data_IF_410948228618
#
_entry.id   IF_410948228618
#
_cell.length_a   1.000
_cell.length_b   1.000
_cell.length_c   1.000
_cell.angle_alpha   90.00
_cell.angle_beta   90.00
_cell.angle_gamma   90.00
#
_symmetry.space_group_name_H-M   'P 1'
#
loop_
_entity.id
_entity.type
_entity.pdbx_description
1 polymer ?
#
# COMPACT_ATOMS: atom_id res chain seq x y z
N UNK A 1 6.80 4.82 -2.72
CA UNK A 1 5.92 4.72 -1.12
C UNK A 1 4.77 3.59 -1.67
N UNK A 2 4.06 2.64 -1.40
CA UNK A 2 3.14 1.57 -1.12
C UNK A 2 2.03 1.68 -0.26
N UNK A 3 0.83 1.10 -0.68
CA UNK A 3 -0.49 1.36 0.28
C UNK A 3 -1.24 0.10 0.13
N UNK A 4 -2.08 -0.21 0.88
CA UNK A 4 -3.03 -1.54 0.04
C UNK A 4 -4.02 -1.44 -0.34
N UNK A 5 -4.57 -2.06 -1.62
CA UNK A 5 -5.40 -1.69 -2.75
C UNK A 5 -6.45 -3.26 -2.29
N UNK A 6 -7.70 -2.23 -2.08
CA UNK A 6 -8.73 -3.38 -2.14
C UNK A 6 -9.06 -3.66 -3.82
N UNK A 7 -8.67 -4.88 -4.21
CA UNK A 7 -10.03 -4.89 -5.31
C UNK A 7 -10.92 -5.51 -5.77
N UNK A 8 -11.37 -6.21 -4.47
CA UNK A 8 -13.00 -5.51 -4.13
C UNK A 8 -13.57 -4.05 -4.31
N UNK A 9 -13.32 -2.87 -3.47
CA UNK A 9 -13.83 -1.63 -3.89
C UNK A 9 -13.32 -1.33 -4.68
N UNK A 10 -11.49 -1.52 -5.67
CA UNK A 10 -10.98 -0.82 -6.22
C UNK A 10 -10.42 0.79 -5.65
N UNK A 11 -9.76 0.78 -4.71
CA UNK A 11 -9.35 1.50 -4.09
C UNK A 11 -8.37 1.39 -3.15
N UNK A 12 -7.39 2.27 -2.56
CA UNK A 12 -6.75 2.44 -1.89
C UNK A 12 -7.01 2.55 -0.46
N UNK A 13 -7.31 1.38 1.06
CA UNK A 13 -8.05 1.21 1.70
C UNK A 13 -7.40 1.44 3.07
N UNK A 14 -7.49 1.93 4.57
CA UNK A 14 -6.94 1.94 5.59
C UNK A 14 -5.76 2.97 6.02
N UNK A 15 -5.58 3.99 5.31
CA UNK A 15 -4.45 5.23 4.83
C UNK A 15 -3.73 4.59 5.04
N UNK A 16 -2.76 3.05 4.70
CA UNK A 16 -1.38 2.99 4.98
C UNK A 16 -0.50 3.47 4.21
N UNK A 17 0.58 4.02 4.60
CA UNK A 17 1.65 4.57 3.50
C UNK A 17 2.65 4.45 4.08
N UNK A 18 3.40 3.15 3.38
CA UNK A 18 4.81 2.25 3.72
C UNK A 18 6.24 2.68 2.89
N UNK A 19 6.90 2.91 3.09
CA UNK A 19 8.44 2.92 2.38
C UNK A 19 8.29 1.58 1.63
N UNK A 20 7.76 0.23 1.67
CA UNK A 20 8.29 -0.97 1.40
C UNK A 20 6.71 -1.87 0.98
N UNK A 21 6.93 -2.84 0.02
CA UNK A 21 5.45 -4.14 0.48
C UNK A 21 5.27 -4.17 1.37
N UNK A 22 6.61 -5.27 2.44
CA UNK A 22 6.37 -6.05 3.41
C UNK A 22 5.84 -5.19 4.37
N UNK A 23 6.66 -3.78 4.89
CA UNK A 23 5.53 -3.14 5.90
C UNK A 23 4.16 -2.62 5.13
N UNK A 24 4.04 -2.39 4.23
CA UNK A 24 2.23 -2.31 3.78
C UNK A 24 1.32 -3.66 4.65
N UNK A 25 2.10 -4.59 4.05
CA UNK A 25 1.02 -5.54 4.46
C UNK A 25 1.32 -6.37 6.01
N UNK A 26 2.29 -5.77 7.08
CA UNK A 26 2.29 -5.79 8.17
C UNK A 26 1.52 -5.04 8.48
N UNK A 27 1.45 -3.64 8.55
CA UNK A 27 0.42 -2.69 9.03
C UNK A 27 -1.04 -3.07 8.45
N UNK A 28 -1.50 -3.91 7.20
CA UNK A 28 -2.35 -4.43 6.98
C UNK A 28 -2.81 -5.96 7.95
N UNK A 29 -2.27 -6.44 8.53
CA UNK A 29 -2.08 -7.47 8.93
C UNK A 29 -2.38 -6.59 10.58
N UNK A 30 -1.76 -6.03 11.26
CA UNK A 30 -1.86 -5.60 12.12
C UNK A 30 -3.15 -5.02 12.63
N UNK A 31 -4.15 -4.57 11.43
CA UNK A 31 -5.26 -3.17 11.50
C UNK A 31 -6.21 -4.17 11.13
N UNK A 32 -6.08 -5.59 10.63
CA UNK A 32 -7.05 -6.25 10.21
C UNK A 32 -7.35 -7.84 10.47
N UNK A 33 -5.80 -7.81 11.32
CA UNK A 33 -5.66 -9.09 11.44
C UNK A 33 -5.37 -10.35 10.36
N UNK A 34 -5.60 -11.25 10.54
CA UNK A 34 -5.70 -12.87 9.93
C UNK A 34 -6.44 -12.48 8.65
N UNK A 35 -7.80 -11.60 8.86
CA UNK A 35 -8.70 -11.42 7.81
C UNK A 35 -8.06 -10.96 6.38
N UNK A 36 -7.09 -10.27 6.39
CA UNK A 36 -6.09 -10.23 5.63
C UNK A 36 -5.97 -11.42 4.54
N UNK A 37 -6.02 -12.55 4.89
CA UNK A 37 -5.90 -13.67 4.24
C UNK A 37 -7.55 -13.98 3.68
N UNK A 38 -8.47 -13.83 3.49
CA UNK A 38 -9.53 -13.92 3.06
C UNK A 38 -9.98 -13.09 2.00
N UNK A 39 -9.23 -11.68 2.03
CA UNK A 39 -9.81 -10.71 1.27
C UNK A 39 -9.07 -10.45 -0.36
N UNK A 40 -9.33 -10.32 -1.39
CA UNK A 40 -8.15 -9.70 -2.32
C UNK A 40 -7.64 -8.84 -1.88
N UNK A 41 -6.48 -8.07 -1.18
CA UNK A 41 -5.79 -7.42 -0.98
C UNK A 41 -4.47 -6.91 -2.10
N UNK A 42 -4.25 -6.20 -2.16
CA UNK A 42 -3.04 -5.97 -2.94
C UNK A 42 -1.64 -4.68 -2.65
N UNK A 43 -1.18 -5.05 -2.02
CA UNK A 43 0.52 -4.04 -1.63
C UNK A 43 0.61 -3.88 -3.13
N UNK A 44 0.02 -2.10 -3.72
CA UNK A 44 0.29 -1.35 -4.99
C UNK A 44 1.38 -0.79 -4.50
N UNK A 45 2.52 -0.06 -5.39
CA UNK A 45 2.78 1.29 -5.01
C UNK A 45 2.15 2.54 -5.40
N UNK A 46 1.45 3.62 -4.10
CA UNK A 46 0.95 4.02 -4.27
C UNK A 46 1.97 5.47 -5.11
N UNK A 47 1.89 5.58 -6.37
CA UNK A 47 2.42 6.40 -7.22
C UNK A 47 2.17 7.98 -6.82
N UNK A 48 3.40 8.54 -6.34
CA UNK A 48 3.18 9.61 -5.72
C UNK A 48 4.60 10.54 -6.53
N UNK A 49 4.35 10.88 -8.06
CA UNK A 49 5.52 10.77 -9.28
C UNK A 49 5.30 9.97 -9.96
N UNK A 50 4.83 10.17 -11.34
CA UNK A 50 5.99 11.32 -12.15
C UNK A 50 6.80 11.49 -11.39
N UNK A 51 8.44 11.30 -12.20
CA UNK A 51 9.35 11.75 -12.00
C UNK A 51 9.33 13.07 -11.15
N UNK A 52 9.77 13.16 -10.05
CA UNK A 52 10.62 14.33 -9.67
C UNK A 52 12.09 14.40 -9.58
N UNK A 53 12.44 14.66 -10.67
CA UNK A 53 13.94 14.87 -10.98
C UNK A 53 14.75 15.11 -9.89
N UNK A 54 15.02 14.55 -8.91
CA UNK A 54 16.16 15.23 -8.00
C UNK A 54 17.48 15.07 -8.94
N UNK A 55 17.44 16.02 -9.94
CA UNK A 55 18.73 16.85 -10.48
C UNK A 55 19.07 17.36 -8.87
N UNK A 56 20.56 16.64 -8.76
CA UNK A 56 21.81 17.85 -7.69
C UNK A 56 21.56 19.25 -8.28
N UNK A 57 21.43 19.82 -6.76
CA UNK A 57 21.60 21.25 -6.90
C UNK A 57 22.65 21.35 -5.28
#
# INVERSE_FOLDING_TARGET
>A
MYGIYSTASKKFVFGIRESSKGKAWKALKAKIGDDSRKWRFEARKIKGGERVDCKDY
#
